data_IF_538056038983
#
_entry.id   IF_538056038983
#
_cell.length_a   1.000
_cell.length_b   1.000
_cell.length_c   1.000
_cell.angle_alpha   90.00
_cell.angle_beta   90.00
_cell.angle_gamma   90.00
#
_symmetry.space_group_name_H-M   'P 1'
#
loop_
_entity.id
_entity.type
_entity.pdbx_description
1 polymer ?
#
# COMPACT_ATOMS: atom_id res chain seq x y z
N UNK A 1 -6.58 29.45 23.19
CA UNK A 1 -7.94 29.88 22.31
C UNK A 1 -8.11 28.68 21.51
N UNK A 2 -9.30 28.45 21.60
CA UNK A 2 -9.98 27.02 20.50
C UNK A 2 -9.52 27.70 19.19
N UNK A 3 -8.90 26.54 18.29
CA UNK A 3 -8.12 26.83 17.29
C UNK A 3 -9.43 26.78 16.18
N UNK A 4 -9.34 27.86 14.75
CA UNK A 4 -10.50 28.43 14.35
C UNK A 4 -11.03 26.82 13.19
N UNK A 5 -11.78 26.55 13.21
CA UNK A 5 -11.93 25.28 12.40
C UNK A 5 -11.88 25.30 10.92
N UNK A 6 -11.59 26.46 10.40
CA UNK A 6 -10.93 26.20 8.85
C UNK A 6 -9.22 25.40 9.09
N UNK A 7 -8.59 26.26 10.24
CA UNK A 7 -7.38 25.94 10.75
C UNK A 7 -7.00 23.86 10.95
N UNK A 8 -8.36 23.67 11.85
CA UNK A 8 -8.24 22.57 12.40
C UNK A 8 -8.80 21.51 10.61
N UNK A 9 -9.25 21.70 9.78
CA UNK A 9 -9.45 21.30 8.45
C UNK A 9 -8.66 21.71 7.89
N UNK A 10 -7.67 22.78 8.05
CA UNK A 10 -7.09 22.49 6.76
C UNK A 10 -5.37 21.57 7.18
N UNK A 11 -5.24 21.76 8.93
CA UNK A 11 -4.23 20.26 9.06
C UNK A 11 -4.91 18.83 8.90
N UNK A 12 -6.31 18.82 8.95
CA UNK A 12 -6.71 17.56 8.63
C UNK A 12 -6.61 17.26 7.08
N UNK A 13 -6.86 18.22 6.61
CA UNK A 13 -6.66 17.82 4.77
C UNK A 13 -4.88 17.44 4.40
N UNK A 14 -4.19 18.29 5.50
CA UNK A 14 -3.18 18.04 4.76
C UNK A 14 -2.18 16.77 5.77
N UNK A 15 -2.85 16.01 6.75
CA UNK A 15 -2.54 15.42 7.16
C UNK A 15 -2.97 14.35 6.41
N UNK A 16 -4.01 14.09 5.73
CA UNK A 16 -4.69 13.04 4.65
C UNK A 16 -4.00 12.91 3.34
N UNK A 17 -3.66 14.04 2.75
CA UNK A 17 -2.62 14.76 1.40
C UNK A 17 -1.51 13.46 1.58
N UNK A 18 -1.15 14.30 3.12
CA UNK A 18 0.64 13.54 3.42
C UNK A 18 0.37 11.82 3.44
N UNK A 19 -0.49 11.26 4.48
CA UNK A 19 -0.40 9.86 4.10
C UNK A 19 -0.80 9.22 3.18
N UNK A 20 -1.57 10.07 1.72
CA UNK A 20 -2.31 9.38 1.00
C UNK A 20 -0.89 8.93 -0.24
N UNK A 21 0.34 10.16 -0.26
CA UNK A 21 1.36 10.49 -1.09
C UNK A 21 2.13 9.65 -0.67
N UNK A 22 1.93 9.04 1.02
CA UNK A 22 2.89 8.39 1.41
C UNK A 22 2.93 6.64 0.90
N UNK A 23 1.73 6.27 0.89
CA UNK A 23 1.08 5.32 0.65
C UNK A 23 1.19 5.01 -0.98
N UNK A 24 1.09 5.97 -1.72
CA UNK A 24 1.41 6.21 -3.42
C UNK A 24 2.61 5.97 -3.89
N UNK A 25 3.64 6.76 -3.18
CA UNK A 25 5.34 6.22 -3.16
C UNK A 25 5.64 4.95 -2.77
N UNK A 26 4.94 4.21 -1.36
CA UNK A 26 4.84 2.93 -1.29
C UNK A 26 4.68 2.08 -2.24
N UNK A 27 3.62 2.13 -2.63
CA UNK A 27 2.92 1.18 -3.76
C UNK A 27 4.09 1.13 -5.11
N UNK A 28 4.31 2.83 -5.61
CA UNK A 28 5.47 2.50 -6.52
C UNK A 28 6.72 2.00 -6.56
N UNK A 29 7.37 2.46 -5.40
CA UNK A 29 8.58 1.58 -4.68
C UNK A 29 8.27 -0.12 -4.77
N UNK A 30 7.41 -0.27 -4.47
CA UNK A 30 6.82 -1.90 -4.59
C UNK A 30 7.32 -2.34 -5.53
N UNK A 31 6.15 -1.71 -6.88
CA UNK A 31 5.88 -2.01 -8.72
C UNK A 31 7.59 -2.18 -9.03
N UNK A 32 8.53 -0.93 -8.76
CA UNK A 32 9.28 -0.54 -9.32
C UNK A 32 10.61 -1.98 -8.69
N UNK A 33 10.45 -2.16 -7.67
CA UNK A 33 11.20 -3.74 -6.95
C UNK A 33 10.79 -4.67 -7.59
N UNK A 34 9.20 -5.01 -8.18
CA UNK A 34 9.23 -6.64 -8.59
C UNK A 34 9.52 -6.08 -10.42
N UNK A 35 9.92 -5.32 -10.73
CA UNK A 35 9.91 -5.08 -12.06
C UNK A 35 11.54 -5.50 -11.96
N UNK A 36 12.79 -4.92 -11.15
CA UNK A 36 13.72 -5.33 -10.56
C UNK A 36 13.96 -7.10 -10.26
N UNK A 37 13.23 -7.29 -9.39
CA UNK A 37 13.07 -8.85 -8.95
C UNK A 37 12.82 -9.71 -10.04
N UNK A 38 11.85 -9.09 -11.32
CA UNK A 38 11.61 -10.19 -12.55
C UNK A 38 12.77 -10.22 -13.85
N UNK A 39 13.56 -8.85 -13.53
CA UNK A 39 14.70 -8.99 -14.41
C UNK A 39 16.19 -9.67 -13.87
N UNK A 40 15.94 -9.81 -12.28
CA UNK A 40 16.99 -10.67 -11.81
C UNK A 40 16.41 -12.54 -11.89
N UNK A 41 15.03 -12.76 -12.00
CA UNK A 41 14.78 -14.00 -11.92
C UNK A 41 15.11 -14.59 -13.62
N UNK A 42 14.74 -13.59 -14.47
CA UNK A 42 15.28 -14.16 -15.96
C UNK A 42 16.63 -14.17 -15.95
N UNK A 43 17.56 -13.63 -15.34
CA UNK A 43 19.54 -13.39 -15.34
C UNK A 43 19.74 -14.56 -14.71
N UNK A 44 19.27 -14.85 -13.66
CA UNK A 44 19.67 -16.40 -12.84
C UNK A 44 18.82 -17.26 -13.19
N UNK A 45 17.87 -17.41 -14.03
CA UNK A 45 17.20 -18.33 -14.67
C UNK A 45 18.16 -19.06 -15.82
N UNK A 46 18.92 -18.05 -16.76
CA UNK A 46 20.23 -18.17 -17.45
C UNK A 46 21.52 -18.69 -16.90
N UNK A 47 22.00 -18.03 -15.83
CA UNK A 47 23.39 -17.94 -15.21
C UNK A 47 23.45 -18.91 -14.49
N UNK A 48 22.59 -19.53 -13.45
CA UNK A 48 22.61 -19.97 -12.29
C UNK A 48 21.34 -20.50 -11.75
N UNK A 49 20.66 -21.54 -12.35
CA UNK A 49 19.37 -22.43 -11.51
C UNK A 49 19.39 -22.46 -10.22
N UNK A 50 20.77 -23.25 -9.93
CA UNK A 50 20.56 -23.76 -8.62
C UNK A 50 20.41 -22.92 -7.83
N UNK A 51 20.41 -21.77 -7.93
CA UNK A 51 19.71 -20.49 -6.69
C UNK A 51 18.79 -19.69 -7.54
N UNK A 52 18.24 -19.81 -8.63
CA UNK A 52 17.58 -19.12 -8.92
C UNK A 52 16.34 -18.53 -7.55
N UNK A 53 15.93 -19.63 -6.88
CA UNK A 53 15.13 -19.39 -5.83
C UNK A 53 15.08 -18.60 -4.79
N UNK A 54 16.21 -17.96 -4.18
CA UNK A 54 16.49 -16.80 -3.95
C UNK A 54 15.85 -15.66 -4.26
N UNK A 55 15.67 -15.47 -5.84
CA UNK A 55 14.72 -14.47 -6.35
C UNK A 55 13.32 -14.18 -5.38
N UNK A 56 12.62 -15.26 -5.95
CA UNK A 56 10.80 -15.27 -5.18
C UNK A 56 11.12 -15.46 -3.36
N UNK A 57 12.47 -15.73 -2.93
CA UNK A 57 12.68 -15.88 -1.18
C UNK A 57 12.37 -14.37 -0.89
N UNK A 58 13.48 -13.33 -1.67
CA UNK A 58 13.53 -12.13 -1.28
C UNK A 58 12.68 -11.57 -1.84
N UNK A 59 11.49 -12.03 -2.76
CA UNK A 59 10.29 -11.48 -3.11
C UNK A 59 9.22 -11.00 -1.86
N UNK A 60 9.37 -12.52 -0.92
CA UNK A 60 8.61 -12.85 -0.15
C UNK A 60 9.22 -11.68 1.21
N UNK A 61 10.31 -11.50 1.12
CA UNK A 61 10.69 -10.64 2.26
C UNK A 61 10.22 -9.14 2.04
N UNK A 62 10.55 -8.68 0.94
CA UNK A 62 9.80 -7.38 0.51
C UNK A 62 8.43 -7.34 0.39
N UNK A 63 7.71 -8.11 -0.12
CA UNK A 63 6.21 -8.13 0.02
C UNK A 63 5.99 -7.71 1.56
N UNK A 64 6.06 -8.80 2.53
CA UNK A 64 5.74 -8.24 3.79
C UNK A 64 6.78 -7.34 4.33
N UNK A 65 7.37 -6.44 4.12
CA UNK A 65 8.09 -5.67 4.48
C UNK A 65 7.25 -4.25 3.73
N UNK A 66 6.94 -4.40 2.61
CA UNK A 66 6.08 -3.67 1.88
C UNK A 66 4.63 -3.67 2.62
N UNK A 67 4.18 -4.79 3.12
CA UNK A 67 2.68 -4.72 3.49
C UNK A 67 2.46 -4.18 4.78
N UNK A 68 3.31 -4.45 5.47
CA UNK A 68 3.67 -4.16 6.72
C UNK A 68 4.25 -2.57 6.76
N UNK A 69 4.39 -1.92 6.20
CA UNK A 69 4.55 -0.52 6.07
C UNK A 69 3.36 0.59 5.94
N UNK A 70 2.45 -0.17 4.73
CA UNK A 70 1.42 -0.13 4.11
C UNK A 70 0.60 -0.06 6.14
N UNK A 71 0.15 -1.17 6.36
CA UNK A 71 -0.74 -1.56 7.49
C UNK A 71 -0.41 -0.46 8.98
N UNK A 72 0.89 -0.25 8.99
CA UNK A 72 1.07 0.90 9.88
C UNK A 72 0.73 2.42 9.53
N UNK A 73 0.60 2.95 8.35
CA UNK A 73 0.54 4.04 7.56
C UNK A 73 -1.38 3.87 7.70
N UNK A 74 -2.09 3.10 6.97
CA UNK A 74 -3.50 2.92 7.05
C UNK A 74 -4.52 3.51 8.15
N UNK A 75 -4.20 3.52 9.26
CA UNK A 75 -4.75 4.24 10.14
C UNK A 75 -4.91 5.93 10.42
N UNK A 76 -4.00 6.46 10.09
CA UNK A 76 -3.34 7.35 9.53
C UNK A 76 -5.05 8.24 9.03
N UNK A 77 -4.66 7.57 7.53
CA UNK A 77 -5.38 7.56 6.39
C UNK A 77 -7.34 7.59 6.81
N UNK A 78 -7.59 6.76 7.80
CA UNK A 78 -8.71 6.56 8.29
C UNK A 78 -9.52 7.38 9.21
N UNK A 79 -8.62 7.90 10.41
CA UNK A 79 -8.65 9.10 11.07
C UNK A 79 -8.78 10.46 10.62
N UNK A 80 -7.81 10.84 9.66
CA UNK A 80 -8.51 11.74 9.34
C UNK A 80 -9.27 11.99 8.22
N UNK A 81 -9.98 10.72 7.59
CA UNK A 81 -11.34 11.12 6.89
C UNK A 81 -12.22 10.80 7.83
N UNK A 82 -12.27 10.51 9.04
CA UNK A 82 -13.49 10.61 10.14
C UNK A 82 -13.24 11.81 10.76
N UNK A 83 -12.24 12.16 11.24
CA UNK A 83 -12.61 13.62 11.55
C UNK A 83 -12.77 14.86 10.71
N UNK A 84 -12.13 14.61 9.04
CA UNK A 84 -12.55 15.47 8.24
C UNK A 84 -13.96 15.80 8.45
N UNK A 85 -14.65 14.10 7.80
CA UNK A 85 -16.22 13.93 7.58
C UNK A 85 -16.92 14.42 9.11
N UNK A 86 -16.25 14.29 10.15
CA UNK A 86 -17.35 15.11 11.40
C UNK A 86 -17.37 16.36 11.16
N UNK A 87 -15.97 16.87 10.92
CA UNK A 87 -15.83 18.25 10.58
C UNK A 87 -16.99 19.19 9.48
N UNK A 88 -17.01 17.99 8.71
CA UNK A 88 -18.13 18.50 7.36
C UNK A 88 -19.44 18.51 7.99
N UNK A 89 -19.51 17.79 8.90
CA UNK A 89 -21.31 17.39 9.38
C UNK A 89 -21.59 18.25 10.50
N UNK A 90 -20.68 18.66 10.82
CA UNK A 90 -21.15 19.56 12.23
C UNK A 90 -21.64 21.40 11.49
N UNK A 91 -22.85 21.78 11.94
CA UNK A 91 -23.63 22.61 11.25
C UNK A 91 -23.12 24.04 11.64
N UNK A 92 -21.92 24.29 12.99
CA UNK A 92 -21.59 25.47 13.19
C UNK A 92 -20.63 25.92 11.96
N UNK A 93 -19.33 25.04 11.18
CA UNK A 93 -18.86 24.77 10.84
C UNK A 93 -19.50 25.97 9.22
N UNK A 94 -19.99 26.41 8.98
CA UNK A 94 -20.41 27.22 8.22
C UNK A 94 -19.89 26.55 6.60
N UNK A 95 -19.33 25.00 6.18
CA UNK A 95 -18.66 24.69 5.14
C UNK A 95 -19.45 24.90 3.94
N UNK A 96 -19.33 25.46 2.69
CA UNK A 96 -20.22 25.26 1.74
C UNK A 96 -20.45 23.87 1.19
N UNK A 97 -21.65 23.49 0.65
CA UNK A 97 -21.83 21.82 0.22
C UNK A 97 -20.68 21.40 -1.33
N UNK A 98 -19.99 22.76 -1.57
CA UNK A 98 -19.34 22.38 -3.21
C UNK A 98 -17.69 22.53 -2.52
N UNK A 99 -17.55 22.49 -0.95
CA UNK A 99 -16.30 22.35 -0.33
C UNK A 99 -15.97 21.55 0.20
N UNK A 100 -17.12 20.73 0.16
CA UNK A 100 -17.26 18.93 1.47
C UNK A 100 -16.36 17.73 0.89
N UNK A 101 -15.20 17.65 0.87
CA UNK A 101 -14.76 16.26 0.09
C UNK A 101 -14.62 15.43 1.20
N UNK A 102 -14.76 15.42 2.72
CA UNK A 102 -14.41 14.06 3.31
C UNK A 102 -15.85 13.36 3.63
N UNK A 103 -17.41 13.67 3.46
CA UNK A 103 -18.16 13.49 3.20
C UNK A 103 -18.73 12.96 2.20
N UNK A 104 -18.20 12.93 0.98
CA UNK A 104 -18.40 12.37 -0.58
C UNK A 104 -17.32 10.97 -0.68
N UNK A 105 -16.37 11.70 0.29
CA UNK A 105 -15.38 9.93 0.50
C UNK A 105 -16.07 8.81 1.21
N UNK A 106 -17.37 8.52 0.46
CA UNK A 106 -17.65 7.24 1.10
C UNK A 106 -16.42 6.10 0.97
N UNK A 107 -17.10 5.14 1.69
CA UNK A 107 -16.45 4.13 2.35
C UNK A 107 -16.40 2.98 0.56
N UNK A 108 -16.01 3.41 -0.13
CA UNK A 108 -15.48 2.95 -1.61
C UNK A 108 -14.85 1.92 -1.51
N UNK A 109 -14.38 0.47 -1.57
CA UNK A 109 -13.78 -0.04 -1.67
C UNK A 109 -12.27 0.04 -0.90
N UNK A 110 -11.83 0.19 0.02
CA UNK A 110 -10.80 0.59 1.01
C UNK A 110 -9.46 0.13 0.18
N UNK A 111 -8.96 1.12 -0.51
CA UNK A 111 -7.68 0.61 -1.35
C UNK A 111 -7.00 -0.50 -0.38
N UNK A 112 -6.62 -0.21 0.54
CA UNK A 112 -6.11 -0.92 1.68
C UNK A 112 -6.81 -2.45 1.84
N UNK A 113 -7.81 -2.87 1.28
CA UNK A 113 -8.21 -4.34 0.78
C UNK A 113 -7.73 -5.24 -0.63
N UNK A 114 -7.76 -3.61 -1.49
CA UNK A 114 -6.91 -4.58 -2.59
C UNK A 114 -5.54 -4.62 -2.56
N UNK A 115 -5.06 -3.63 -1.28
CA UNK A 115 -3.44 -4.11 -1.22
C UNK A 115 -3.50 -5.24 -0.18
N UNK A 116 -4.69 -5.65 0.39
CA UNK A 116 -4.18 -7.29 1.13
C UNK A 116 -4.40 -8.15 -0.14
N UNK A 117 -5.36 -8.41 -0.48
CA UNK A 117 -5.51 -9.01 -1.38
C UNK A 117 -4.46 -9.44 -2.29
N UNK A 118 -3.70 -8.13 -3.24
CA UNK A 118 -2.67 -8.08 -3.46
C UNK A 118 -1.35 -8.80 -3.02
N UNK A 119 -0.89 -8.63 -1.84
CA UNK A 119 -0.21 -9.02 -1.04
C UNK A 119 0.05 -10.35 -0.66
N UNK A 120 -1.56 -11.19 -0.21
CA UNK A 120 -1.70 -12.20 0.11
C UNK A 120 -1.12 -13.09 -1.11
N UNK A 121 -2.36 -12.86 -2.22
CA UNK A 121 -1.68 -13.49 -3.72
C UNK A 121 -0.01 -13.39 -3.79
N UNK A 122 0.01 -12.56 -4.17
CA UNK A 122 1.97 -12.40 -3.93
C UNK A 122 2.44 -13.31 -3.15
N UNK A 123 2.46 -13.23 -2.26
CA UNK A 123 2.93 -14.05 -0.95
C UNK A 123 2.81 -15.98 -1.17
N UNK A 124 1.74 -16.05 -1.28
CA UNK A 124 0.99 -17.05 -2.02
C UNK A 124 1.86 -17.92 -3.02
N UNK A 125 1.87 -17.22 -3.91
CA UNK A 125 2.74 -17.57 -5.89
C UNK A 125 4.11 -17.26 -5.57
N UNK A 126 4.69 -16.34 -4.77
CA UNK A 126 5.77 -16.58 -4.71
C UNK A 126 6.68 -17.82 -3.74
N UNK A 127 5.23 -18.03 -2.58
CA UNK A 127 5.74 -19.19 -1.61
C UNK A 127 5.76 -20.51 -2.66
N UNK A 128 4.83 -20.58 -3.47
CA UNK A 128 4.56 -21.92 -4.33
C UNK A 128 5.90 -21.90 -5.23
N UNK A 129 6.38 -20.63 -5.76
CA UNK A 129 7.36 -19.98 -7.20
C UNK A 129 8.63 -20.86 -6.21
N UNK A 130 8.69 -19.76 -5.15
CA UNK A 130 9.81 -20.54 -4.10
C UNK A 130 10.00 -22.27 -3.79
N UNK A 131 9.22 -22.96 -3.61
CA UNK A 131 9.21 -23.98 -3.07
C UNK A 131 9.30 -24.88 -4.43
N UNK A 132 8.60 -24.67 -5.48
CA UNK A 132 8.51 -25.29 -6.79
C UNK A 132 10.09 -25.37 -7.32
N UNK A 133 10.96 -24.23 -7.17
CA UNK A 133 12.10 -23.65 -7.76
C UNK A 133 13.38 -25.07 -6.95
N UNK A 134 12.80 -24.83 -5.58
CA UNK A 134 13.38 -25.64 -4.32
C UNK A 134 13.87 -27.18 -4.43
N UNK A 135 12.65 -27.59 -5.21
CA UNK A 135 12.20 -29.15 -5.34
C UNK A 135 12.57 -29.77 -6.73
N UNK A 136 12.91 -29.04 -7.90
CA UNK A 136 13.51 -28.75 -8.97
C UNK A 136 14.59 -28.36 -9.15
N UNK A 137 15.52 -27.96 -8.21
CA UNK A 137 16.86 -27.85 -7.97
C UNK A 137 16.81 -26.02 -9.44
N UNK A 138 16.00 -25.57 -9.54
CA UNK A 138 15.67 -24.51 -10.62
C UNK A 138 14.94 -24.92 -11.77
N UNK A 139 14.99 -25.83 -11.75
CA UNK A 139 14.18 -26.13 -13.41
C UNK A 139 13.15 -26.00 -12.90
N UNK A 140 12.00 -25.41 -14.40
CA UNK A 140 10.44 -25.35 -14.14
C UNK A 140 10.19 -26.41 -15.00
N UNK A 141 9.18 -27.10 -14.73
CA UNK A 141 8.52 -28.32 -15.06
C UNK A 141 8.22 -28.00 -16.58
#
# INVERSE_FOLDING_TARGET
MPIPIEDRYKIIFDNYKFASEYRIRLITGWAAIYAGLAAAFAWFYQNSRAIIWIVPAIAIGITILMWIADRRHRPAIGRSKTVGANIEKDQSAQIPQDQRYFADIESGISHSWAIDVFAALSLILLGIATCILICYRGELP
#
